data_IF_476759772155
#
_entry.id   IF_476759772155
#
_cell.length_a   1.000
_cell.length_b   1.000
_cell.length_c   1.000
_cell.angle_alpha   90.00
_cell.angle_beta   90.00
_cell.angle_gamma   90.00
#
_symmetry.space_group_name_H-M   'P 1'
#
loop_
_entity.id
_entity.type
_entity.pdbx_description
1 polymer ?
#
# COMPACT_ATOMS: atom_id res chain seq x y z
N UNK A 1 -19.12 -2.43 13.44
CA UNK A 1 -17.98 -2.41 14.17
C UNK A 1 -16.80 -2.55 12.60
N UNK A 2 -16.95 -3.81 12.41
CA UNK A 2 -15.93 -3.57 11.10
C UNK A 2 -16.20 -2.85 9.54
N UNK A 3 -17.27 -2.67 9.45
CA UNK A 3 -17.70 -2.00 8.18
C UNK A 3 -17.34 -0.66 8.83
N UNK A 4 -17.44 0.06 9.36
CA UNK A 4 -16.98 1.16 10.06
C UNK A 4 -15.61 1.46 9.57
N UNK A 5 -15.06 0.95 10.47
CA UNK A 5 -13.31 0.72 10.12
C UNK A 5 -13.14 0.86 8.63
N UNK A 6 -13.48 -0.09 7.56
CA UNK A 6 -13.56 -0.31 6.18
C UNK A 6 -13.86 0.83 5.40
N UNK A 7 -15.12 1.59 6.13
CA UNK A 7 -15.40 3.28 5.30
C UNK A 7 -14.15 4.13 5.74
N UNK A 8 -13.75 3.90 6.98
CA UNK A 8 -13.15 5.02 7.16
C UNK A 8 -11.97 5.11 6.92
N UNK A 9 -11.16 4.10 6.68
CA UNK A 9 -10.16 3.87 6.11
C UNK A 9 -10.05 4.26 4.21
N UNK A 10 -11.21 3.70 3.94
CA UNK A 10 -11.33 4.25 2.41
C UNK A 10 -11.58 5.47 1.70
N UNK A 11 -12.57 6.13 3.18
CA UNK A 11 -12.49 7.44 3.03
C UNK A 11 -10.89 8.38 3.53
N UNK A 12 -10.51 7.73 4.13
CA UNK A 12 -9.04 8.72 4.17
C UNK A 12 -7.89 8.22 3.21
N UNK A 13 -8.04 6.68 2.64
CA UNK A 13 -7.24 6.53 1.40
C UNK A 13 -7.57 7.37 0.33
N UNK A 14 -8.26 7.53 0.04
CA UNK A 14 -9.40 8.98 -0.98
C UNK A 14 -8.63 10.35 -0.54
N UNK A 15 -9.48 10.52 0.55
CA UNK A 15 -8.83 12.16 0.63
C UNK A 15 -7.40 12.31 0.60
N UNK A 16 -6.47 11.42 0.97
CA UNK A 16 -5.27 11.30 0.45
C UNK A 16 -4.68 11.68 -0.88
N UNK A 17 -5.49 10.45 -1.80
CA UNK A 17 -4.96 10.52 -3.23
C UNK A 17 -5.35 12.14 -3.32
N UNK A 18 -6.71 12.58 -3.32
CA UNK A 18 -7.22 13.73 -3.86
C UNK A 18 -6.30 14.97 -3.27
N UNK A 19 -6.00 14.74 -2.22
CA UNK A 19 -5.02 16.07 -1.98
C UNK A 19 -3.98 15.70 -2.83
N UNK A 20 -3.39 14.80 -2.87
CA UNK A 20 -1.32 14.53 -2.97
C UNK A 20 -2.09 14.82 -4.98
N UNK A 21 -3.04 14.86 -5.75
CA UNK A 21 -3.63 14.93 -7.33
C UNK A 21 -3.58 16.88 -7.29
N UNK A 22 -3.96 17.13 -6.49
CA UNK A 22 -3.86 18.94 -6.43
C UNK A 22 -2.49 18.97 -6.55
N UNK A 23 -1.41 18.30 -6.23
CA UNK A 23 -0.21 18.81 -6.63
C UNK A 23 1.02 18.34 -7.85
N UNK A 24 -0.03 17.76 -8.34
CA UNK A 24 0.20 16.97 -9.95
C UNK A 24 0.35 18.17 -10.63
N UNK A 25 1.41 18.44 -11.53
CA UNK A 25 1.27 19.45 -12.66
C UNK A 25 2.32 19.09 -14.06
N UNK A 26 2.69 18.16 -14.02
CA UNK A 26 3.78 17.49 -15.44
C UNK A 26 3.45 15.96 -15.14
N UNK A 27 4.00 15.18 -15.91
CA UNK A 27 4.27 14.05 -16.18
C UNK A 27 5.22 13.16 -15.38
N UNK A 28 6.35 14.36 -14.69
CA UNK A 28 7.28 13.82 -14.25
C UNK A 28 7.20 13.82 -12.75
N UNK A 29 6.04 14.80 -12.34
CA UNK A 29 5.51 14.61 -11.19
C UNK A 29 4.55 13.25 -10.65
N UNK A 30 3.85 12.88 -11.66
CA UNK A 30 2.59 12.21 -11.68
C UNK A 30 3.79 10.97 -11.77
N UNK A 31 4.96 10.75 -12.41
CA UNK A 31 5.35 9.30 -12.28
C UNK A 31 6.57 8.82 -11.64
N UNK A 32 7.75 10.46 -10.98
CA UNK A 32 8.39 10.17 -10.15
C UNK A 32 7.93 11.44 -8.92
N UNK A 33 7.36 11.45 -8.70
CA UNK A 33 6.92 12.51 -7.63
C UNK A 33 7.96 13.93 -7.57
N UNK A 34 8.46 14.05 -8.69
CA UNK A 34 9.94 14.96 -9.22
C UNK A 34 10.55 14.61 -8.54
N UNK A 35 11.42 13.30 -8.50
CA UNK A 35 12.32 13.02 -7.33
C UNK A 35 12.26 13.17 -6.00
N UNK A 36 11.68 13.85 -5.64
CA UNK A 36 11.78 14.29 -4.18
C UNK A 36 11.43 13.92 -3.01
N UNK A 37 11.06 12.34 -3.50
CA UNK A 37 10.97 11.35 -1.73
C UNK A 37 12.33 10.86 -1.30
N UNK A 38 11.87 10.71 0.12
CA UNK A 38 12.81 10.47 0.84
C UNK A 38 13.28 8.72 0.46
N UNK A 39 14.41 8.05 0.71
CA UNK A 39 14.36 6.83 0.60
C UNK A 39 13.34 6.01 1.21
N UNK A 40 13.58 5.98 2.77
CA UNK A 40 12.51 5.41 3.57
C UNK A 40 10.84 5.31 2.89
N UNK A 41 10.24 5.82 2.59
CA UNK A 41 8.78 6.23 1.62
C UNK A 41 9.06 5.26 -0.02
N UNK A 42 10.25 5.61 -0.64
CA UNK A 42 10.50 4.72 -2.11
C UNK A 42 10.10 3.26 -1.36
N UNK A 43 11.60 2.91 -0.45
CA UNK A 43 11.27 1.42 0.47
C UNK A 43 9.88 1.20 0.81
N UNK A 44 9.13 2.14 1.49
CA UNK A 44 7.80 1.71 2.03
C UNK A 44 7.19 1.46 0.87
N UNK A 45 6.83 1.92 -0.33
CA UNK A 45 5.78 1.83 -1.49
C UNK A 45 6.24 0.86 -2.43
N UNK A 46 7.66 0.59 -2.53
CA UNK A 46 7.66 -1.34 -3.18
C UNK A 46 7.65 -2.32 -2.33
N UNK A 47 7.75 -2.04 -0.88
CA UNK A 47 7.16 -3.10 0.20
C UNK A 47 5.64 -3.17 0.08
N UNK A 48 4.99 -2.16 0.11
CA UNK A 48 3.36 -2.21 -0.66
C UNK A 48 3.16 -2.88 -1.48
N UNK A 49 4.09 -2.44 -2.37
CA UNK A 49 3.44 -3.19 -3.99
C UNK A 49 3.77 -4.90 -3.68
N UNK A 50 4.47 -5.28 -3.63
CA UNK A 50 5.13 -6.69 -3.32
C UNK A 50 4.04 -7.27 -2.27
N UNK A 51 3.97 -6.92 -1.32
CA UNK A 51 2.92 -7.61 -0.34
C UNK A 51 1.54 -7.13 0.15
N UNK A 52 0.67 -7.94 -1.36
CA UNK A 52 -0.40 -7.79 -1.35
C UNK A 52 -1.37 -8.33 -0.35
N UNK A 53 -2.52 -8.22 -0.92
CA UNK A 53 -3.84 -8.84 0.44
C UNK A 53 -3.48 -11.06 0.51
N UNK A 54 -2.97 -11.34 -1.33
CA UNK A 54 -2.72 -12.62 -1.33
C UNK A 54 -2.04 -13.38 -0.60
N UNK A 55 -0.59 -12.61 -0.29
CA UNK A 55 0.66 -12.61 0.30
C UNK A 55 0.34 -13.39 1.70
N UNK A 56 -0.67 -12.43 2.06
CA UNK A 56 -0.95 -11.77 3.96
C UNK A 56 -1.98 -12.82 4.26
N UNK A 57 -2.83 -13.91 2.97
CA UNK A 57 -3.95 -14.20 3.70
C UNK A 57 -3.03 -16.06 3.90
N UNK A 58 -2.06 -15.82 1.76
CA UNK A 58 -1.92 -17.16 1.50
C UNK A 58 -1.14 -17.64 2.63
N UNK A 59 0.27 -17.52 2.74
CA UNK A 59 0.98 -17.24 4.03
C UNK A 59 0.53 -17.72 5.39
N UNK A 60 -0.24 -17.10 5.80
CA UNK A 60 -0.95 -17.70 7.10
C UNK A 60 -1.83 -18.87 7.01
N UNK A 61 -2.17 -18.93 5.56
CA UNK A 61 -3.39 -20.17 5.95
C UNK A 61 -1.99 -21.20 5.41
N UNK A 62 -0.88 -21.50 4.21
CA UNK A 62 0.29 -22.74 4.13
C UNK A 62 0.71 -22.81 5.61
N UNK A 63 0.72 -21.79 6.28
CA UNK A 63 1.92 -21.87 7.43
C UNK A 63 0.73 -22.98 8.54
N UNK A 64 -0.69 -22.35 8.58
CA UNK A 64 -1.56 -23.57 9.21
C UNK A 64 -1.56 -25.41 9.08
N UNK A 65 -1.61 -25.21 7.84
CA UNK A 65 -1.11 -26.54 6.97
C UNK A 65 0.28 -26.86 7.36
N UNK A 66 1.14 -26.55 7.02
CA UNK A 66 2.59 -26.94 6.84
C UNK A 66 3.62 -26.52 7.87
N UNK A 67 3.17 -25.66 8.23
CA UNK A 67 3.78 -25.04 9.50
C UNK A 67 5.69 -24.58 9.26
N UNK A 68 6.24 -24.70 9.53
CA UNK A 68 7.35 -23.80 9.26
C UNK A 68 8.28 -24.30 7.72
N UNK A 69 7.76 -25.34 7.15
CA UNK A 69 8.28 -25.64 6.24
C UNK A 69 7.60 -24.78 4.96
N UNK A 70 6.21 -24.50 5.45
CA UNK A 70 5.46 -23.38 4.20
C UNK A 70 5.63 -22.38 4.45
N UNK A 71 6.83 -21.71 4.59
CA UNK A 71 7.41 -20.21 5.13
C UNK A 71 8.20 -19.93 3.69
#
# INVERSE_FOLDING_TARGET
MLLALVVVYLVFSIAIGLFAARKVHSASDYITAGRSLPMPMVMAMVFATWFGAETVLGISATFLDEGFRGL
#
